data_IF_330492131194
#
_entry.id   IF_330492131194
#
_cell.length_a   1.000
_cell.length_b   1.000
_cell.length_c   1.000
_cell.angle_alpha   90.00
_cell.angle_beta   90.00
_cell.angle_gamma   90.00
#
_symmetry.space_group_name_H-M   'P 1'
#
loop_
_entity.id
_entity.type
_entity.pdbx_description
1 polymer ?
#
# COMPACT_ATOMS: atom_id res chain seq x y z
N UNK A 1 8.08 -26.51 23.73
CA UNK A 1 8.83 -26.51 22.77
C UNK A 1 8.72 -27.17 21.61
N UNK A 2 8.07 -26.35 20.47
CA UNK A 2 8.05 -26.82 19.24
C UNK A 2 8.39 -26.49 18.01
N UNK A 3 9.44 -27.44 17.27
CA UNK A 3 10.35 -27.24 16.35
C UNK A 3 9.68 -26.44 15.10
N UNK A 4 9.71 -25.23 14.60
CA UNK A 4 9.60 -24.69 13.21
C UNK A 4 10.19 -25.62 12.38
N UNK A 5 9.75 -26.51 11.27
CA UNK A 5 10.51 -26.92 10.15
C UNK A 5 10.68 -25.82 9.33
N UNK A 6 11.83 -26.00 9.37
CA UNK A 6 12.66 -25.15 8.02
C UNK A 6 12.61 -25.70 6.73
N UNK A 7 11.79 -25.57 5.73
CA UNK A 7 11.86 -26.11 4.79
C UNK A 7 12.87 -25.57 3.50
N UNK A 8 13.91 -25.65 3.35
CA UNK A 8 14.83 -24.85 2.26
C UNK A 8 14.69 -25.92 1.08
N UNK A 9 14.42 -24.79 0.06
CA UNK A 9 14.63 -25.44 -1.48
C UNK A 9 15.22 -24.44 -2.01
N UNK A 10 15.58 -25.69 -2.88
CA UNK A 10 17.14 -25.56 -3.75
C UNK A 10 16.74 -24.79 -4.84
N UNK A 11 17.74 -23.98 -4.91
CA UNK A 11 18.72 -22.94 -5.95
C UNK A 11 18.51 -23.60 -7.18
N UNK A 12 18.03 -22.93 -8.37
CA UNK A 12 18.32 -23.23 -9.66
C UNK A 12 18.73 -21.46 -10.04
N UNK A 13 19.67 -21.63 -10.85
CA UNK A 13 20.28 -20.24 -11.24
C UNK A 13 19.56 -20.19 -12.92
N UNK A 14 18.71 -19.88 -13.42
CA UNK A 14 18.45 -19.24 -14.50
C UNK A 14 19.17 -17.95 -15.22
N UNK A 15 19.98 -18.32 -15.94
CA UNK A 15 21.19 -17.28 -16.58
C UNK A 15 19.76 -16.94 -18.23
N UNK A 16 18.96 -15.92 -18.18
CA UNK A 16 18.47 -14.87 -18.86
C UNK A 16 18.56 -13.95 -19.46
N UNK A 17 19.85 -13.72 -20.47
CA UNK A 17 20.31 -12.46 -21.48
C UNK A 17 18.91 -11.85 -22.26
N UNK A 18 18.77 -10.88 -21.23
CA UNK A 18 17.53 -9.51 -21.86
C UNK A 18 18.23 -8.07 -21.61
N UNK A 19 18.57 -7.61 -22.78
CA UNK A 19 19.43 -6.88 -23.18
C UNK A 19 18.73 -5.19 -22.59
N UNK A 20 18.83 -4.64 -21.63
CA UNK A 20 17.90 -3.43 -21.15
C UNK A 20 19.56 -2.46 -20.61
N UNK A 21 19.02 -1.04 -21.18
CA UNK A 21 20.57 -0.27 -21.09
C UNK A 21 20.58 0.36 -19.80
N UNK A 22 20.85 -0.56 -18.66
CA UNK A 22 21.45 -0.34 -17.51
C UNK A 22 22.94 -0.92 -17.44
N UNK A 23 23.56 0.53 -16.68
CA UNK A 23 25.27 0.35 -16.84
C UNK A 23 25.33 -0.87 -15.82
N UNK A 24 24.73 -1.80 -15.22
CA UNK A 24 25.25 -2.73 -14.57
C UNK A 24 25.66 -4.28 -15.05
N UNK A 25 27.02 -4.83 -14.51
CA UNK A 25 27.10 -5.89 -15.56
C UNK A 25 26.77 -7.62 -15.19
N UNK A 26 26.69 -7.24 -13.65
CA UNK A 26 26.05 -8.50 -12.88
C UNK A 26 24.71 -8.58 -12.11
N UNK A 27 23.90 -9.44 -12.36
CA UNK A 27 22.59 -9.78 -11.78
C UNK A 27 22.35 -11.10 -11.70
N UNK A 28 21.48 -11.46 -10.04
CA UNK A 28 21.34 -12.04 -9.30
C UNK A 28 20.12 -12.18 -8.76
N UNK A 29 19.24 -13.17 -8.84
CA UNK A 29 17.71 -13.49 -8.45
C UNK A 29 17.86 -14.63 -7.30
N UNK A 30 17.18 -14.09 -6.39
CA UNK A 30 16.92 -15.60 -5.45
C UNK A 30 15.26 -15.06 -4.92
N UNK A 31 14.65 -16.74 -4.79
CA UNK A 31 13.24 -16.21 -4.14
C UNK A 31 13.48 -17.25 -3.00
N UNK A 32 12.86 -16.21 -1.73
CA UNK A 32 12.76 -16.76 -0.66
C UNK A 32 11.02 -17.05 -0.20
N UNK A 33 10.98 -17.88 -0.14
CA UNK A 33 8.88 -18.41 0.81
C UNK A 33 9.26 -18.61 2.04
N UNK A 34 8.31 -18.48 2.65
CA UNK A 34 8.37 -18.67 4.52
C UNK A 34 6.74 -18.94 4.27
N UNK A 35 6.20 -19.22 5.07
CA UNK A 35 4.85 -20.09 5.55
C UNK A 35 4.87 -19.48 7.10
N UNK A 36 3.49 -18.55 7.78
CA UNK A 36 3.67 -18.50 8.95
C UNK A 36 2.47 -18.81 9.43
N UNK A 37 2.08 -19.56 10.79
CA UNK A 37 0.48 -19.89 11.00
C UNK A 37 0.14 -19.14 12.16
N UNK A 38 -0.68 -18.65 11.96
CA UNK A 38 -1.62 -17.94 12.89
C UNK A 38 -2.05 -18.60 13.75
N UNK A 39 -2.52 -18.35 15.08
CA UNK A 39 -3.53 -18.97 15.80
C UNK A 39 -4.73 -18.66 15.71
N UNK A 40 -5.69 -19.73 16.23
CA UNK A 40 -7.05 -19.51 16.13
C UNK A 40 -7.38 -18.69 17.39
N UNK A 41 -7.91 -17.61 17.64
CA UNK A 41 -8.34 -17.08 18.46
C UNK A 41 -8.42 -15.45 18.77
N UNK A 42 -8.60 -14.72 19.61
CA UNK A 42 -9.13 -13.27 19.79
C UNK A 42 -8.05 -11.91 19.40
N UNK A 43 -7.00 -12.37 18.95
CA UNK A 43 -5.72 -11.47 19.05
C UNK A 43 -6.11 -11.46 17.63
N UNK A 44 -5.54 -9.94 17.27
CA UNK A 44 -5.66 -9.82 15.85
C UNK A 44 -4.49 -10.51 14.85
N UNK A 45 -4.49 -10.85 14.14
CA UNK A 45 -3.66 -11.16 13.16
C UNK A 45 -2.70 -9.92 12.34
N UNK A 46 -1.65 -9.75 12.70
CA UNK A 46 -0.77 -8.55 12.22
C UNK A 46 0.17 -8.57 11.52
N UNK A 47 0.33 -8.30 9.85
CA UNK A 47 1.10 -8.40 9.01
C UNK A 47 1.48 -6.74 8.49
N UNK A 48 3.41 -6.74 9.01
CA UNK A 48 3.69 -5.48 9.18
C UNK A 48 4.74 -5.59 7.56
N UNK A 49 4.70 -4.71 6.73
CA UNK A 49 6.14 -5.05 6.06
C UNK A 49 6.43 -3.68 5.71
N UNK A 50 7.60 -3.61 5.54
CA UNK A 50 8.57 -2.27 5.10
C UNK A 50 9.99 -2.52 4.35
N UNK A 51 9.52 -2.43 3.16
CA UNK A 51 9.84 -2.04 2.14
C UNK A 51 10.87 -0.68 1.83
N UNK A 52 11.89 -0.55 0.68
CA UNK A 52 12.72 0.70 0.06
C UNK A 52 12.23 0.34 -1.34
N UNK A 53 12.55 -0.77 -1.71
CA UNK A 53 12.26 -0.55 -3.08
C UNK A 53 11.78 -2.13 -3.85
N UNK A 54 11.17 -2.02 -4.40
CA UNK A 54 10.08 -3.18 -5.51
C UNK A 54 8.86 -3.25 -4.69
N UNK A 55 7.84 -4.04 -4.88
CA UNK A 55 6.58 -3.96 -5.03
C UNK A 55 5.79 -4.77 -3.95
N UNK A 56 4.87 -4.38 -3.36
CA UNK A 56 4.35 -5.06 -2.69
C UNK A 56 2.82 -5.67 -2.68
N UNK A 57 2.54 -6.93 -3.21
CA UNK A 57 0.97 -7.45 -3.49
C UNK A 57 0.99 -7.92 -2.42
N UNK A 58 -0.36 -7.72 -1.48
CA UNK A 58 -1.11 -8.94 -0.66
C UNK A 58 -2.13 -8.99 -1.17
N UNK A 59 -2.62 -10.29 -1.13
CA UNK A 59 -4.29 -10.83 -1.41
C UNK A 59 -4.96 -12.03 -0.18
N UNK A 60 -5.81 -11.36 -0.19
CA UNK A 60 -6.23 -12.28 0.58
C UNK A 60 -7.05 -14.02 0.01
N UNK A 61 -6.94 -14.52 1.16
CA UNK A 61 -7.37 -15.97 0.47
C UNK A 61 -8.07 -16.60 2.04
N UNK A 62 -8.97 -17.63 1.84
CA UNK A 62 -9.45 -18.90 2.57
C UNK A 62 -8.93 -19.55 3.77
N UNK A 63 -7.53 -19.20 3.78
CA UNK A 63 -6.50 -20.00 5.03
C UNK A 63 -6.56 -19.48 6.26
N UNK A 64 -5.69 -19.57 7.02
CA UNK A 64 -5.07 -19.29 8.41
C UNK A 64 -3.75 -19.35 8.66
N UNK A 65 -3.33 -18.88 7.67
CA UNK A 65 -1.37 -18.76 7.58
C UNK A 65 -1.52 -17.76 6.71
N UNK A 66 0.08 -17.24 7.18
CA UNK A 66 1.06 -16.49 6.08
C UNK A 66 1.47 -16.80 5.13
N UNK A 67 1.41 -16.87 4.12
CA UNK A 67 2.39 -17.29 3.03
C UNK A 67 2.97 -16.33 2.13
N UNK A 68 4.15 -15.84 2.06
CA UNK A 68 5.33 -15.38 1.91
C UNK A 68 6.25 -15.41 0.87
N UNK A 69 6.12 -15.31 -0.11
CA UNK A 69 7.39 -15.13 -1.59
C UNK A 69 8.04 -13.90 -2.00
N UNK A 70 9.20 -13.76 -2.27
CA UNK A 70 9.82 -12.52 -1.96
C UNK A 70 11.09 -13.03 -3.12
N UNK A 71 10.92 -12.18 -4.42
CA UNK A 71 11.98 -12.04 -4.86
C UNK A 71 12.64 -11.04 -4.71
N UNK A 72 14.16 -11.45 -4.33
CA UNK A 72 14.92 -10.56 -4.22
C UNK A 72 15.93 -10.41 -5.73
N UNK A 73 16.06 -9.44 -6.31
CA UNK A 73 16.96 -9.19 -7.45
C UNK A 73 18.08 -8.25 -7.14
N UNK A 74 19.03 -8.95 -7.45
CA UNK A 74 20.03 -7.53 -7.32
C UNK A 74 21.36 -7.68 -8.33
N UNK A 75 21.19 -6.31 -8.86
CA UNK A 75 22.12 -5.89 -10.04
C UNK A 75 23.08 -4.78 -9.33
N UNK A 76 24.67 -5.52 -9.93
CA UNK A 76 26.16 -4.89 -9.35
C UNK A 76 26.87 -4.81 -10.17
N UNK A 77 27.69 -3.83 -10.50
CA UNK A 77 28.79 -3.70 -11.75
C UNK A 77 29.76 -4.33 -11.49
N UNK A 78 30.15 -5.10 -10.29
CA UNK A 78 31.05 -6.38 -10.43
C UNK A 78 30.47 -7.61 -9.33
N UNK A 79 31.35 -8.48 -9.41
CA UNK A 79 30.83 -9.64 -8.77
C UNK A 79 31.08 -9.48 -6.83
N UNK A 80 32.04 -8.54 -7.36
CA UNK A 80 33.08 -7.74 -5.32
C UNK A 80 31.88 -7.52 -5.07
N UNK A 81 31.31 -6.05 -5.32
CA UNK A 81 29.55 -5.69 -5.44
C UNK A 81 28.27 -6.60 -5.20
N UNK A 82 28.38 -7.50 -6.09
CA UNK A 82 27.16 -8.25 -5.10
C UNK A 82 27.73 -8.97 -4.51
N UNK A 83 28.71 -9.69 -3.79
CA UNK A 83 28.65 -10.17 -3.07
C UNK A 83 28.70 -9.23 -1.62
N UNK A 84 29.28 -7.90 -1.99
CA UNK A 84 28.67 -6.75 -0.46
C UNK A 84 27.40 -6.51 -0.62
N UNK A 85 26.86 -6.73 -1.33
CA UNK A 85 25.08 -6.27 -1.48
C UNK A 85 24.47 -7.36 -1.05
N UNK A 86 24.92 -8.68 -1.14
CA UNK A 86 24.66 -9.98 -0.33
C UNK A 86 24.94 -9.98 1.32
N UNK A 87 25.60 -9.37 1.92
CA UNK A 87 26.34 -9.54 3.16
C UNK A 87 25.52 -7.95 3.53
N UNK A 88 25.41 -6.79 3.18
CA UNK A 88 24.75 -5.55 3.48
C UNK A 88 23.32 -6.11 3.75
N UNK A 89 22.64 -6.38 2.49
CA UNK A 89 21.32 -6.17 2.34
C UNK A 89 20.53 -7.51 2.72
N UNK A 90 19.93 -7.09 3.97
CA UNK A 90 19.18 -8.49 4.43
C UNK A 90 17.45 -8.29 4.34
N UNK A 91 16.88 -9.34 4.55
CA UNK A 91 15.69 -9.22 4.09
C UNK A 91 14.86 -10.09 5.52
N UNK A 92 14.78 -9.48 6.55
CA UNK A 92 14.32 -10.23 8.24
C UNK A 92 13.16 -10.55 8.10
N UNK A 93 12.55 -11.40 8.61
CA UNK A 93 11.24 -12.10 8.78
C UNK A 93 11.36 -12.64 10.26
N UNK A 94 10.22 -11.98 10.86
CA UNK A 94 9.80 -12.30 12.34
C UNK A 94 8.72 -13.28 12.64
N UNK A 95 8.31 -13.45 13.57
CA UNK A 95 7.05 -13.75 14.23
C UNK A 95 7.37 -13.62 15.12
N UNK A 96 5.86 -13.17 15.86
CA UNK A 96 5.67 -12.72 17.86
C UNK A 96 4.16 -12.94 17.57
N UNK A 97 3.91 -14.26 18.45
CA UNK A 97 2.32 -14.59 18.40
C UNK A 97 1.85 -14.74 17.11
N UNK A 98 0.65 -13.69 16.67
CA UNK A 98 -0.05 -13.54 15.39
C UNK A 98 0.25 -12.41 14.66
N UNK A 99 1.79 -11.89 15.17
CA UNK A 99 2.23 -10.64 14.29
C UNK A 99 3.38 -10.94 13.43
N UNK A 100 3.56 -10.94 12.13
CA UNK A 100 4.76 -11.42 11.48
C UNK A 100 4.97 -9.64 10.96
N UNK A 101 6.19 -9.57 10.74
CA UNK A 101 7.24 -8.68 10.26
C UNK A 101 8.10 -8.80 8.90
N UNK A 102 8.13 -7.90 7.94
CA UNK A 102 8.90 -8.57 7.38
C UNK A 102 9.73 -6.90 7.15
N UNK A 103 10.67 -7.09 6.85
CA UNK A 103 11.84 -5.96 7.08
C UNK A 103 13.28 -5.82 6.25
N UNK A 104 13.36 -5.18 5.09
CA UNK A 104 14.11 -4.91 4.16
C UNK A 104 15.35 -4.63 5.45
N UNK A 105 16.21 -4.83 5.71
CA UNK A 105 17.26 -4.09 6.17
C UNK A 105 18.40 -3.74 5.14
N UNK A 106 18.94 -2.60 5.18
CA UNK A 106 19.61 -1.73 4.38
C UNK A 106 20.91 -1.02 4.72
N UNK A 107 22.08 -0.79 4.80
CA UNK A 107 23.24 0.08 4.93
C UNK A 107 22.28 1.57 4.81
N UNK A 108 21.53 2.13 3.84
CA UNK A 108 21.05 3.12 3.99
C UNK A 108 19.83 3.66 5.07
N UNK A 109 19.50 2.59 5.98
CA UNK A 109 18.45 3.11 7.08
C UNK A 109 19.40 3.54 8.28
N UNK A 110 21.00 2.77 8.67
CA UNK A 110 21.50 2.95 9.86
C UNK A 110 23.07 4.07 9.42
N UNK A 111 23.09 4.45 8.44
CA UNK A 111 23.95 5.16 8.08
C UNK A 111 23.23 6.53 7.26
N UNK A 112 23.53 7.99 8.00
CA UNK A 112 23.71 9.27 7.10
C UNK A 112 23.98 8.75 5.62
N UNK A 113 24.89 8.03 5.26
CA UNK A 113 25.77 8.18 4.29
C UNK A 113 24.94 8.40 2.73
N UNK A 114 25.01 9.34 2.02
CA UNK A 114 24.09 9.59 0.78
C UNK A 114 24.38 7.80 0.13
N UNK A 115 23.35 7.28 -0.21
CA UNK A 115 23.38 5.80 -0.80
C UNK A 115 23.44 5.76 -2.48
N UNK A 116 24.16 6.98 -2.96
CA UNK A 116 24.49 7.53 -4.38
C UNK A 116 25.90 7.28 -4.73
N UNK A 117 26.63 6.47 -3.76
CA UNK A 117 27.99 5.75 -3.97
C UNK A 117 28.04 4.44 -4.02
N UNK A 118 26.71 3.63 -4.17
CA UNK A 118 27.24 2.09 -4.21
C UNK A 118 26.58 1.17 -5.67
N UNK A 119 28.17 0.73 -5.80
CA UNK A 119 28.18 0.07 -7.17
C UNK A 119 26.98 -1.60 -6.84
N UNK A 120 25.72 -1.36 -6.27
CA UNK A 120 24.86 -1.92 -6.50
C UNK A 120 23.54 -1.92 -6.12
N UNK A 121 22.30 -2.05 -6.30
CA UNK A 121 21.24 -2.20 -6.19
C UNK A 121 20.25 -3.35 -6.09
N UNK A 122 19.17 -3.23 -4.89
CA UNK A 122 18.73 -4.75 -4.18
C UNK A 122 17.48 -4.32 -4.26
N UNK A 123 16.69 -4.90 -4.86
CA UNK A 123 15.04 -5.16 -4.95
C UNK A 123 14.69 -6.09 -4.33
N UNK A 124 13.31 -5.89 -3.30
CA UNK A 124 12.39 -6.78 -2.65
C UNK A 124 10.79 -6.84 -3.27
N UNK A 125 10.56 -7.92 -3.95
CA UNK A 125 9.31 -7.63 -4.49
C UNK A 125 8.76 -9.10 -3.89
N UNK A 126 7.24 -8.40 -3.43
CA UNK A 126 6.43 -9.11 -2.36
C UNK A 126 5.41 -9.81 -3.12
N UNK A 127 5.41 -11.23 -2.84
CA UNK A 127 3.69 -11.82 -3.28
C UNK A 127 3.47 -12.73 -1.61
N UNK A 128 2.18 -11.93 -1.33
CA UNK A 128 2.09 -12.28 0.28
C UNK A 128 0.55 -12.68 0.28
N UNK A 129 0.36 -14.65 0.45
CA UNK A 129 -1.15 -14.44 0.74
C UNK A 129 -1.27 -14.01 2.28
N UNK A 130 -2.47 -13.96 2.43
CA UNK A 130 -2.87 -13.43 3.75
C UNK A 130 -4.46 -13.72 4.26
N UNK A 131 -4.79 -14.51 5.75
CA UNK A 131 -5.90 -14.68 6.04
C UNK A 131 -6.95 -13.09 5.65
N UNK A 132 -8.27 -13.56 5.50
CA UNK A 132 -9.24 -12.53 4.83
C UNK A 132 -9.16 -10.99 6.19
N UNK A 133 -9.19 -11.36 7.48
CA UNK A 133 -9.33 -10.72 8.51
C UNK A 133 -7.68 -10.10 9.20
N UNK A 134 -6.73 -9.85 8.27
CA UNK A 134 -5.56 -9.40 8.85
C UNK A 134 -5.30 -8.36 8.97
N UNK A 135 -5.27 -7.73 9.79
CA UNK A 135 -4.45 -5.91 10.15
C UNK A 135 -3.10 -5.96 9.10
N UNK A 136 -3.29 -4.47 8.62
CA UNK A 136 -2.20 -4.56 7.24
C UNK A 136 -1.58 -3.04 7.95
N UNK A 137 0.15 -3.58 7.99
CA UNK A 137 0.51 -2.31 7.91
C UNK A 137 1.63 -2.10 7.09
N UNK A 138 1.68 -1.30 5.86
CA UNK A 138 2.97 -1.66 4.77
C UNK A 138 3.20 -0.25 4.49
N UNK A 139 4.56 -0.63 4.17
CA UNK A 139 5.42 0.74 3.79
C UNK A 139 6.07 0.23 3.17
N UNK A 140 5.89 0.99 1.62
CA UNK A 140 6.66 0.93 0.52
C UNK A 140 7.74 2.43 -0.02
N UNK A 141 8.81 2.57 -0.24
CA UNK A 141 9.67 3.53 -0.39
C UNK A 141 9.50 3.84 -2.26
N UNK A 142 9.85 2.57 -2.34
CA UNK A 142 9.50 2.80 -4.05
C UNK A 142 8.98 1.79 -4.49
N UNK A 143 8.23 2.12 -5.90
CA UNK A 143 6.87 1.07 -6.02
C UNK A 143 5.33 1.29 -5.74
N UNK A 144 4.86 0.39 -6.63
CA UNK A 144 3.49 0.29 -6.04
C UNK A 144 3.43 -0.75 -4.82
N UNK A 145 2.23 -0.73 -4.09
CA UNK A 145 1.37 -1.51 -3.23
C UNK A 145 -0.06 -1.58 -3.62
N UNK A 146 0.12 -2.72 -4.10
CA UNK A 146 -1.68 -3.67 -4.12
C UNK A 146 -1.97 -4.62 -2.85
N UNK A 147 -3.07 -4.57 -2.67
CA UNK A 147 -3.95 -5.24 -1.62
C UNK A 147 -5.33 -5.52 -2.47
N UNK A 148 -5.48 -6.89 -2.01
CA UNK A 148 -6.86 -7.76 -2.71
C UNK A 148 -7.77 -8.17 -1.59
N UNK A 149 -8.98 -8.19 -1.83
CA UNK A 149 -9.66 -9.12 -0.74
C UNK A 149 -9.81 -8.84 0.76
N UNK A 150 -8.66 -8.17 1.79
CA UNK A 150 -8.58 -8.11 2.73
C UNK A 150 -9.72 -7.61 3.24
N UNK A 151 -10.05 -7.68 4.73
CA UNK A 151 -11.44 -7.13 5.76
C UNK A 151 -10.56 -6.66 6.89
N UNK A 152 -9.36 -7.13 7.23
CA UNK A 152 -9.01 -6.37 8.33
C UNK A 152 -8.85 -4.76 8.45
N UNK A 153 -8.35 -3.87 9.75
CA UNK A 153 -7.87 -2.39 9.36
C UNK A 153 -6.19 -2.67 8.53
N UNK A 154 -6.40 -1.42 8.10
CA UNK A 154 -5.25 -0.59 7.39
C UNK A 154 -4.39 0.43 7.77
N UNK A 155 -3.17 0.48 7.24
CA UNK A 155 -2.65 1.54 7.58
C UNK A 155 -1.02 1.85 6.83
N UNK A 156 -1.25 1.93 5.53
CA UNK A 156 -0.56 1.92 3.99
C UNK A 156 0.14 3.57 3.67
N UNK A 157 1.29 3.08 4.15
CA UNK A 157 2.40 4.23 3.67
C UNK A 157 3.09 4.05 1.99
N UNK A 158 2.81 4.76 0.95
CA UNK A 158 4.03 4.68 0.15
C UNK A 158 4.67 6.19 -0.15
N UNK A 159 5.50 6.39 -0.65
CA UNK A 159 6.48 7.31 -1.00
C UNK A 159 6.39 7.72 -2.21
N UNK A 160 6.92 6.89 -3.59
CA UNK A 160 7.00 7.17 -5.09
C UNK A 160 6.11 5.67 -5.64
N UNK A 161 4.87 5.76 -5.68
CA UNK A 161 4.20 4.57 -6.04
C UNK A 161 2.78 4.64 -5.68
N UNK A 162 2.34 4.48 -6.94
CA UNK A 162 0.52 3.86 -6.20
C UNK A 162 0.33 2.80 -5.52
N UNK A 163 -0.85 3.21 -5.06
CA UNK A 163 -1.51 2.10 -3.82
C UNK A 163 -2.80 1.72 -4.46
N UNK A 164 -3.26 1.23 -4.88
CA UNK A 164 -4.14 0.14 -5.71
C UNK A 164 -4.64 -1.06 -4.54
N UNK A 165 -6.25 -0.63 -4.05
CA UNK A 165 -6.93 -1.73 -3.02
C UNK A 165 -8.07 -1.91 -3.67
N UNK A 166 -8.32 -3.46 -3.58
CA UNK A 166 -9.41 -3.79 -4.32
C UNK A 166 -10.18 -4.78 -3.78
N UNK A 167 -11.26 -4.69 -3.41
CA UNK A 167 -12.06 -5.29 -2.82
C UNK A 167 -11.67 -5.58 -0.70
N UNK A 168 -11.75 -4.66 -0.80
CA UNK A 168 -11.42 -4.04 0.64
C UNK A 168 -12.12 -3.86 2.10
N UNK A 169 -12.64 -4.35 2.87
CA UNK A 169 -13.49 -3.98 3.90
C UNK A 169 -13.35 -3.56 5.31
N UNK A 170 -12.33 -3.21 5.59
CA UNK A 170 -11.42 -2.48 7.05
C UNK A 170 -11.72 -0.93 7.11
N UNK A 171 -11.38 -0.67 7.91
CA UNK A 171 -10.94 0.82 8.63
C UNK A 171 -9.81 1.26 8.77
N UNK A 172 -9.41 2.90 8.01
CA UNK A 172 -7.40 2.61 8.39
C UNK A 172 -7.34 4.03 7.72
N UNK A 173 -5.99 3.97 7.38
CA UNK A 173 -5.15 5.34 6.21
C UNK A 173 -4.77 4.78 5.37
N UNK A 174 -4.46 5.19 4.61
CA UNK A 174 -3.84 5.65 3.15
C UNK A 174 -3.08 6.35 2.81
N UNK A 175 -2.03 6.70 2.73
CA UNK A 175 -0.76 7.76 2.63
C UNK A 175 0.05 7.45 1.46
N UNK A 176 -0.14 8.51 0.67
CA UNK A 176 1.40 8.40 -0.49
C UNK A 176 2.01 9.83 -0.50
N UNK A 177 3.07 10.16 -1.17
CA UNK A 177 3.66 11.45 -1.49
C UNK A 177 3.30 11.88 -2.77
N UNK A 178 4.15 10.76 -3.94
CA UNK A 178 4.08 10.87 -5.02
C UNK A 178 2.98 9.66 -5.66
N UNK A 179 1.91 9.63 -5.92
CA UNK A 179 1.31 8.54 -6.43
C UNK A 179 -0.04 8.11 -6.39
N UNK A 180 -1.24 7.88 -7.60
CA UNK A 180 -1.99 7.73 -7.11
C UNK A 180 -2.86 6.74 -5.67
N UNK A 181 -3.62 6.90 -5.22
CA UNK A 181 -4.49 5.94 -4.31
C UNK A 181 -5.55 5.75 -4.55
N UNK A 182 -5.88 4.52 -5.39
CA UNK A 182 -7.20 3.77 -5.61
C UNK A 182 -7.59 2.72 -4.82
N UNK A 183 -8.88 3.21 -4.26
CA UNK A 183 -9.58 2.01 -2.84
C UNK A 183 -10.88 1.48 -3.36
N UNK A 184 -10.93 0.56 -3.83
CA UNK A 184 -12.56 -0.31 -4.03
C UNK A 184 -13.00 -1.11 -3.11
N UNK A 185 -13.87 -0.58 -2.18
CA UNK A 185 -14.36 -0.90 -0.83
C UNK A 185 -15.51 -2.47 -1.45
N UNK A 186 -15.56 -3.36 -0.43
CA UNK A 186 -15.92 -4.21 -0.53
C UNK A 186 -17.59 -4.28 0.31
N UNK A 187 -16.88 -3.35 1.36
CA UNK A 187 -18.10 -2.82 2.57
C UNK A 187 -17.35 -1.52 3.19
N UNK A 188 -18.18 -0.64 2.94
CA UNK A 188 -17.98 0.46 3.25
C UNK A 188 -17.23 0.48 5.02
N UNK A 189 -15.89 1.26 4.82
CA UNK A 189 -15.61 1.83 6.54
C UNK A 189 -16.58 2.12 7.32
N UNK A 190 -16.72 1.11 8.77
CA UNK A 190 -17.32 1.48 9.93
C UNK A 190 -16.79 1.96 11.03
N UNK A 191 -15.47 2.82 10.84
CA UNK A 191 -14.75 3.52 11.77
C UNK A 191 -14.34 4.93 10.94
N UNK A 192 -13.41 5.91 11.47
CA UNK A 192 -12.82 6.61 10.74
C UNK A 192 -11.57 6.38 9.65
N UNK A 193 -11.11 6.96 8.57
CA UNK A 193 -10.62 6.66 7.96
C UNK A 193 -9.83 7.78 7.16
N UNK A 194 -8.81 7.84 6.83
CA UNK A 194 -7.84 8.53 6.04
C UNK A 194 -7.44 8.45 4.79
N UNK A 195 -7.58 9.35 3.88
CA UNK A 195 -6.87 8.66 1.96
C UNK A 195 -6.16 10.48 2.14
N UNK A 196 -4.90 10.08 1.70
CA UNK A 196 -4.04 11.27 1.42
C UNK A 196 -2.57 11.20 0.32
N UNK A 197 -2.58 12.10 -0.58
CA UNK A 197 -1.94 12.02 -1.38
C UNK A 197 -1.06 13.48 -1.52
N UNK A 198 0.17 13.83 -1.32
CA UNK A 198 0.79 15.05 -2.05
C UNK A 198 0.49 15.22 -3.56
N UNK A 199 1.13 14.02 -4.55
CA UNK A 199 0.99 14.48 -5.86
C UNK A 199 0.56 13.51 -6.54
N UNK A 200 -0.87 13.41 -6.74
CA UNK A 200 -1.54 12.26 -7.09
C UNK A 200 -3.29 12.16 -7.39
N UNK A 201 -4.00 11.44 -7.80
CA UNK A 201 -5.22 11.31 -7.60
C UNK A 201 -5.78 10.94 -6.67
N UNK A 202 -7.06 10.75 -5.56
CA UNK A 202 -7.98 9.93 -5.18
C UNK A 202 -9.23 9.18 -5.73
N UNK A 203 -8.98 8.15 -5.56
CA UNK A 203 -10.13 7.15 -6.40
C UNK A 203 -10.66 6.35 -5.33
N UNK A 204 -11.77 6.82 -4.56
CA UNK A 204 -12.44 5.83 -3.51
C UNK A 204 -13.94 5.10 -4.51
N UNK A 205 -13.98 4.32 -4.38
CA UNK A 205 -15.21 3.83 -4.81
C UNK A 205 -15.84 2.39 -3.41
N UNK A 206 -17.19 3.22 -3.16
CA UNK A 206 -18.08 2.78 -2.19
C UNK A 206 -19.43 1.76 -2.36
N UNK A 207 -19.95 0.87 -2.08
CA UNK A 207 -20.93 0.37 -1.53
C UNK A 207 -22.26 1.60 -1.35
N UNK A 208 -23.28 1.23 -2.17
CA UNK A 208 -24.65 2.22 -1.61
C UNK A 208 -25.21 1.41 -0.87
N UNK A 209 -26.23 2.09 -0.19
CA UNK A 209 -26.09 2.88 0.60
C UNK A 209 -24.34 3.29 1.03
N UNK A 210 -24.18 4.92 1.70
CA UNK A 210 -23.25 5.08 1.43
C UNK A 210 -23.61 5.90 2.62
N UNK A 211 -23.04 6.01 4.27
CA UNK A 211 -23.64 6.59 5.54
C UNK A 211 -22.12 7.45 5.97
N UNK A 212 -22.02 8.25 5.91
CA UNK A 212 -20.24 9.04 6.08
C UNK A 212 -20.48 10.36 6.48
N UNK A 213 -19.60 10.79 7.36
CA UNK A 213 -19.22 12.21 7.21
C UNK A 213 -18.33 12.35 5.92
N UNK A 214 -17.87 13.26 5.54
CA UNK A 214 -16.78 13.74 4.99
C UNK A 214 -15.93 14.41 4.96
N UNK A 215 -14.64 14.81 4.79
CA UNK A 215 -14.08 15.94 4.98
C UNK A 215 -13.00 16.00 3.36
N UNK A 216 -12.81 16.90 3.38
CA UNK A 216 -12.06 17.20 2.05
C UNK A 216 -10.84 18.40 1.60
N UNK A 217 -9.88 18.10 1.70
CA UNK A 217 -8.99 19.27 1.59
C UNK A 217 -7.63 19.24 0.31
N UNK A 218 -8.12 19.75 0.09
CA UNK A 218 -6.56 20.22 -1.80
C UNK A 218 -6.88 21.43 -2.00
N UNK A 219 -5.03 21.25 -2.65
CA UNK A 219 -5.06 23.18 -3.19
C UNK A 219 -5.43 22.97 -4.68
N UNK A 220 -4.81 21.78 -5.18
CA UNK A 220 -4.85 22.30 -6.74
C UNK A 220 -5.29 20.78 -7.23
N UNK A 221 -6.72 20.99 -6.96
CA UNK A 221 -7.40 20.04 -7.54
C UNK A 221 -9.07 19.91 -6.90
N UNK A 222 -10.28 19.42 -7.86
CA UNK A 222 -11.28 19.28 -7.61
C UNK A 222 -11.66 18.06 -6.88
N UNK A 223 -13.11 18.23 -6.18
CA UNK A 223 -13.81 17.14 -5.43
C UNK A 223 -14.73 16.73 -6.39
N UNK A 224 -15.18 15.83 -6.66
CA UNK A 224 -16.16 15.05 -6.98
C UNK A 224 -17.28 13.28 -6.84
N UNK A 225 -17.94 13.31 -7.01
CA UNK A 225 -19.11 12.60 -6.12
C UNK A 225 -19.54 12.56 -7.19
N UNK A 226 -19.85 10.91 -7.63
CA UNK A 226 -21.27 10.36 -8.63
C UNK A 226 -22.55 10.06 -7.48
N UNK A 227 -22.47 10.52 -6.26
CA UNK A 227 -23.60 9.99 -5.55
C UNK A 227 -23.87 11.54 -4.69
N UNK A 228 -25.03 11.75 -3.86
CA UNK A 228 -25.59 12.54 -3.10
C UNK A 228 -24.65 13.10 -1.91
N UNK A 229 -24.26 14.14 -2.19
CA UNK A 229 -23.62 14.88 -0.52
C UNK A 229 -24.13 15.67 -0.04
N UNK A 230 -24.56 16.48 0.74
CA UNK A 230 -25.19 17.19 1.52
C UNK A 230 -24.21 18.26 2.30
N UNK A 231 -23.98 19.14 1.86
CA UNK A 231 -22.83 20.35 2.33
C UNK A 231 -22.99 20.78 3.59
N UNK A 232 -21.97 20.62 4.73
CA UNK A 232 -22.69 20.51 5.91
C UNK A 232 -21.68 22.35 6.23
N UNK A 233 -21.18 23.17 5.52
CA UNK A 233 -20.88 24.22 5.87
C UNK A 233 -20.20 24.90 4.34
N UNK A 234 -20.44 25.90 4.16
CA UNK A 234 -20.02 26.86 2.95
C UNK A 234 -19.44 26.38 1.57
N UNK A 235 -20.04 25.34 1.45
CA UNK A 235 -19.68 24.67 -0.11
C UNK A 235 -20.87 24.59 -0.89
N UNK A 236 -20.68 25.27 -2.39
CA UNK A 236 -21.52 25.02 -3.50
C UNK A 236 -21.39 24.09 -4.39
N UNK A 237 -22.18 23.11 -3.93
CA UNK A 237 -22.29 21.91 -5.06
C UNK A 237 -22.39 22.53 -6.63
N UNK A 238 -22.08 21.69 -7.61
CA UNK A 238 -22.31 22.36 -8.73
C UNK A 238 -22.63 20.91 -9.60
N UNK A 239 -23.50 20.50 -10.04
CA UNK A 239 -23.99 19.75 -11.10
C UNK A 239 -23.30 19.62 -12.20
N UNK A 240 -22.69 18.85 -12.94
CA UNK A 240 -21.83 18.87 -14.59
C UNK A 240 -21.96 17.52 -14.90
N UNK A 241 -22.46 17.36 -15.95
CA UNK A 241 -22.90 15.99 -16.64
C UNK A 241 -23.27 15.05 -15.66
N UNK A 242 -24.02 15.09 -14.83
CA UNK A 242 -24.44 13.73 -14.11
C UNK A 242 -23.03 13.42 -12.80
N UNK A 243 -22.27 14.71 -13.27
CA UNK A 243 -21.50 14.00 -11.93
C UNK A 243 -21.04 15.52 -10.93
N UNK A 244 -21.35 15.39 -9.35
CA UNK A 244 -21.43 16.55 -8.49
C UNK A 244 -20.40 17.17 -7.89
N UNK A 245 -19.71 18.27 -8.72
CA UNK A 245 -18.78 18.74 -8.49
C UNK A 245 -19.23 19.36 -6.74
N UNK A 246 -18.51 18.89 -6.01
CA UNK A 246 -18.58 19.31 -4.40
C UNK A 246 -18.03 20.72 -4.72
N UNK A 247 -16.54 20.57 -4.86
CA UNK A 247 -15.71 21.46 -4.77
C UNK A 247 -14.47 21.93 -5.60
N UNK A 248 -14.52 22.81 -6.16
CA UNK A 248 -13.42 23.51 -7.36
C UNK A 248 -12.30 24.49 -6.51
N UNK A 249 -10.87 23.79 -6.43
CA UNK A 249 -10.03 24.87 -5.74
C UNK A 249 -9.97 26.03 -6.37
N UNK A 250 -10.45 27.01 -5.57
CA UNK A 250 -9.88 28.10 -6.00
C UNK A 250 -9.21 29.19 -4.72
N UNK A 251 -8.24 28.76 -4.76
CA UNK A 251 -6.96 28.88 -4.25
C UNK A 251 -7.02 29.53 -2.57
N UNK A 252 -8.04 28.30 -1.92
CA UNK A 252 -7.92 28.70 -0.20
C UNK A 252 -7.78 27.30 0.54
N UNK A 253 -6.98 27.47 1.43
CA UNK A 253 -6.28 26.34 1.71
C UNK A 253 -7.44 25.84 2.77
N UNK A 254 -9.16 25.62 2.37
CA UNK A 254 -9.86 25.48 3.27
C UNK A 254 -10.57 23.94 3.72
N UNK A 255 -10.84 23.82 4.26
CA UNK A 255 -10.96 22.28 4.67
C UNK A 255 -13.02 22.53 4.24
N UNK A 256 -13.02 21.31 2.82
CA UNK A 256 -14.70 21.43 2.97
C UNK A 256 -15.60 19.88 3.63
N UNK A 257 -16.49 19.79 4.35
CA UNK A 257 -17.08 19.22 4.96
C UNK A 257 -18.67 18.93 4.34
N UNK A 258 -18.73 17.11 4.01
CA UNK A 258 -20.01 16.99 3.61
C UNK A 258 -20.70 15.95 4.16
N UNK A 259 -21.76 15.28 3.98
CA UNK A 259 -22.45 14.29 4.62
C UNK A 259 -23.13 13.32 3.33
N UNK A 260 -22.94 12.40 3.01
CA UNK A 260 -23.52 11.06 2.76
C UNK A 260 -24.55 10.41 3.25
N UNK A 261 -25.82 10.62 2.99
CA UNK A 261 -26.93 9.71 4.02
C UNK A 261 -26.99 10.24 5.00
N UNK A 262 -27.12 9.44 5.95
CA UNK A 262 -27.99 9.51 7.43
C UNK A 262 -26.22 10.58 8.29
N UNK A 263 -25.15 10.18 7.39
CA UNK A 263 -24.25 10.33 7.95
C UNK A 263 -23.18 9.31 9.00
N UNK A 264 -22.02 9.50 9.44
CA UNK A 264 -21.68 8.15 9.84
C UNK A 264 -20.08 8.40 10.44
N UNK A 265 -19.13 7.27 9.99
CA UNK A 265 -17.80 7.48 10.62
C UNK A 265 -17.59 8.82 9.48
N UNK A 266 -15.93 9.31 10.22
CA UNK A 266 -15.72 10.55 8.88
C UNK A 266 -14.38 10.12 8.17
N UNK A 267 -14.62 10.62 6.74
CA UNK A 267 -13.66 9.47 5.98
C UNK A 267 -13.31 11.10 5.58
N UNK A 268 -12.18 11.34 5.40
CA UNK A 268 -10.95 12.15 5.24
C UNK A 268 -10.06 12.24 4.14
N UNK A 269 -10.22 13.35 3.26
CA UNK A 269 -9.63 13.08 1.81
C UNK A 269 -8.72 14.43 1.45
N UNK A 270 -7.17 14.17 1.65
CA UNK A 270 -6.25 15.39 1.27
C UNK A 270 -5.37 14.77 0.06
N UNK A 271 -5.16 16.61 -0.75
CA UNK A 271 -4.33 16.32 -1.79
C UNK A 271 -3.71 17.41 -1.83
N UNK A 272 -2.45 17.40 -1.88
CA UNK A 272 -2.41 19.31 -2.72
C UNK A 272 -2.17 19.10 -3.77
N UNK A 273 -1.84 17.88 -4.73
CA UNK A 273 -1.84 18.48 -6.23
C UNK A 273 -2.84 16.88 -7.09
N UNK A 274 -3.62 17.12 -7.69
CA UNK A 274 -4.47 16.34 -8.16
C UNK A 274 -6.13 16.24 -7.63
N UNK A 275 -6.84 15.57 -8.35
CA UNK A 275 -8.39 15.31 -8.25
C UNK A 275 -8.41 14.42 -7.13
N UNK A 276 -9.54 14.95 -6.07
CA UNK A 276 -10.21 13.64 -5.29
C UNK A 276 -11.84 13.18 -5.55
N UNK A 277 -12.04 11.59 -6.48
CA UNK A 277 -13.13 11.41 -7.00
C UNK A 277 -13.47 10.00 -5.64
N UNK A 278 -14.65 10.59 -5.92
CA UNK A 278 -15.80 8.95 -4.68
C UNK A 278 -16.85 8.84 -6.12
N UNK A 279 -16.57 7.47 -6.06
CA UNK A 279 -17.48 6.67 -6.83
C UNK A 279 -18.40 5.66 -5.84
N UNK A 280 -19.99 5.35 -7.25
CA UNK A 280 -20.23 4.11 -6.31
C UNK A 280 -19.67 3.17 -7.04
N UNK A 281 -19.35 2.29 -6.47
CA UNK A 281 -18.98 1.06 -6.84
C UNK A 281 -19.80 0.36 -8.04
N UNK A 282 -19.45 0.54 -9.44
CA UNK A 282 -20.52 -0.66 -10.08
C UNK A 282 -21.21 -2.18 -9.51
N UNK A 283 -22.29 -2.40 -9.88
CA UNK A 283 -22.70 -3.66 -9.44
C UNK A 283 -22.29 -4.60 -10.30
#
# INVERSE_FOLDING_TARGET
MRHAALIAFAILPALAAGSDSSSWKVEDHETIQRTFQMAAGANPKRLTVDNLDGFIHVNAYSGSEIRVSVERSTTADSREALAEARHDVKLEMSQQGNSVRLYADTPSRHNNCCGCCRNYRVRFDYEIQVPKEVELELKNLNREIQVTGTAGDFDIHGLNGRIDMESVAGSGSVHTLNGKVRVVFARNPQRASEFHTLNGEIDVYFQQPLNANLNFKTLNGGVWADFDVAPTVDSSVREQHGVKLIYSSARTNRTHSGRAGGGGPLLSFSGLNGPIRLHTKPQ
#
